data_IF_568126275364
#
_entry.id   IF_568126275364
#
_cell.length_a   1.000
_cell.length_b   1.000
_cell.length_c   1.000
_cell.angle_alpha   90.00
_cell.angle_beta   90.00
_cell.angle_gamma   90.00
#
_symmetry.space_group_name_H-M   'P 1'
#
loop_
_entity.id
_entity.type
_entity.pdbx_description
1 polymer ?
#
# COMPACT_ATOMS: atom_id res chain seq x y z
N UNK A 1 -14.47 8.63 -16.41
CA UNK A 1 -13.60 7.99 -15.82
C UNK A 1 -12.85 6.72 -16.77
N UNK A 2 -11.42 6.90 -17.27
CA UNK A 2 -10.58 6.33 -17.85
C UNK A 2 -10.53 4.91 -17.43
N UNK A 3 -11.16 3.48 -18.05
CA UNK A 3 -10.35 2.78 -17.38
C UNK A 3 -9.26 2.03 -18.28
N UNK A 4 -8.74 1.37 -17.60
CA UNK A 4 -7.18 0.03 -17.89
C UNK A 4 -7.59 -1.35 -17.63
N UNK A 5 -7.23 -1.74 -18.75
CA UNK A 5 -7.19 -3.90 -18.09
C UNK A 5 -5.74 -3.83 -17.70
N UNK A 6 -5.78 -4.88 -17.24
CA UNK A 6 -4.76 -5.15 -16.63
C UNK A 6 -4.85 -5.99 -15.88
N UNK A 7 -3.77 -7.21 -16.08
CA UNK A 7 -3.96 -8.44 -15.15
C UNK A 7 -2.68 -8.60 -13.96
N UNK A 8 -2.98 -9.11 -12.76
CA UNK A 8 -2.07 -8.88 -11.57
C UNK A 8 -2.58 -9.45 -10.68
N UNK A 9 -1.98 -9.45 -9.51
CA UNK A 9 -2.47 -10.50 -8.09
C UNK A 9 -3.20 -9.03 -7.58
N UNK A 10 -3.38 -9.19 -6.43
CA UNK A 10 -4.88 -8.87 -5.40
C UNK A 10 -3.84 -7.56 -5.25
N UNK A 11 -2.38 -7.51 -4.03
CA UNK A 11 -1.90 -7.02 -3.89
C UNK A 11 -1.15 -5.59 -5.11
N UNK A 12 -1.13 -6.41 -5.86
CA UNK A 12 -0.78 -5.41 -7.22
C UNK A 12 -1.66 -4.30 -7.61
N UNK A 13 -2.98 -4.68 -7.78
CA UNK A 13 -4.25 -4.12 -7.81
C UNK A 13 -4.58 -3.28 -6.85
N UNK A 14 -4.52 -3.78 -5.52
CA UNK A 14 -4.79 -2.53 -4.33
C UNK A 14 -3.76 -1.33 -4.49
N UNK A 15 -2.45 -1.69 -4.50
CA UNK A 15 -0.98 -0.42 -4.50
C UNK A 15 -1.55 0.57 -5.62
N UNK A 16 -1.61 -0.51 -7.23
CA UNK A 16 -1.58 0.50 -8.43
C UNK A 16 -3.62 1.47 -8.20
N UNK A 17 -4.27 1.20 -7.31
CA UNK A 17 -5.57 1.38 -7.11
C UNK A 17 -5.29 3.02 -6.27
N UNK A 18 -4.09 2.93 -5.21
CA UNK A 18 -3.77 3.54 -3.99
C UNK A 18 -2.83 4.83 -4.93
N UNK A 19 -2.03 4.37 -5.64
CA UNK A 19 -1.40 5.41 -6.43
C UNK A 19 -2.12 5.95 -7.39
N UNK A 20 -3.59 5.58 -8.22
CA UNK A 20 -3.80 5.80 -9.47
C UNK A 20 -4.67 7.28 -8.31
N UNK A 21 -5.36 6.85 -6.89
CA UNK A 21 -6.25 7.77 -5.99
C UNK A 21 -5.14 8.82 -5.52
N UNK A 22 -3.54 9.03 -5.85
CA UNK A 22 -3.25 10.28 -5.45
C UNK A 22 -2.21 10.02 -3.98
N UNK A 23 -2.63 8.48 -3.62
CA UNK A 23 -2.05 8.27 -1.99
C UNK A 23 -0.42 7.79 -2.18
N UNK A 24 0.44 8.75 -1.18
CA UNK A 24 1.52 8.98 -1.25
C UNK A 24 2.33 8.06 -0.41
N UNK A 25 1.68 8.24 0.71
CA UNK A 25 2.19 7.41 1.91
C UNK A 25 0.96 6.18 2.72
N UNK A 26 1.23 5.15 3.17
CA UNK A 26 0.53 4.21 3.84
C UNK A 26 1.12 3.78 5.19
N UNK A 27 0.70 4.17 6.02
CA UNK A 27 1.22 3.58 7.21
C UNK A 27 0.63 2.86 7.65
N UNK A 28 1.31 2.23 8.28
CA UNK A 28 0.97 0.37 9.06
C UNK A 28 1.93 -0.01 9.47
N UNK A 29 1.62 -1.05 10.34
CA UNK A 29 2.37 -2.45 11.15
C UNK A 29 2.68 -3.78 10.42
N UNK A 30 3.54 -4.42 11.13
CA UNK A 30 4.19 -5.53 10.13
C UNK A 30 2.84 -7.10 10.53
N UNK A 31 2.94 -7.61 9.59
CA UNK A 31 2.16 -8.58 10.12
C UNK A 31 2.30 -9.58 9.08
N UNK A 32 2.24 -11.15 9.14
CA UNK A 32 2.26 -11.89 8.04
C UNK A 32 1.52 -12.20 7.04
N UNK A 33 0.16 -11.67 7.15
CA UNK A 33 -0.60 -12.50 6.09
C UNK A 33 -0.87 -10.98 5.45
N UNK A 34 0.28 -9.75 5.51
CA UNK A 34 0.13 -8.43 4.95
C UNK A 34 1.35 -8.65 3.73
N UNK A 35 1.95 -9.65 4.52
CA UNK A 35 3.61 -9.69 3.73
C UNK A 35 3.21 -9.04 2.27
N UNK A 36 2.32 -10.03 1.03
CA UNK A 36 2.63 -9.78 -0.06
C UNK A 36 2.31 -8.49 -0.56
N UNK A 37 1.45 -7.93 0.32
CA UNK A 37 0.62 -6.26 0.09
C UNK A 37 2.03 -5.67 0.87
N UNK A 38 3.00 -5.69 1.67
CA UNK A 38 4.08 -5.07 1.52
C UNK A 38 5.60 -5.20 0.59
N UNK A 39 5.21 -6.63 0.16
CA UNK A 39 6.23 -6.50 -0.96
C UNK A 39 5.69 -5.69 -1.99
N UNK A 40 4.51 -5.90 -2.31
CA UNK A 40 4.27 -4.67 -3.95
C UNK A 40 4.32 -3.29 -3.30
N UNK A 41 4.22 -2.59 -2.21
CA UNK A 41 4.42 -1.98 -1.61
C UNK A 41 5.89 -1.54 -1.77
N UNK A 42 6.52 -2.09 -1.39
CA UNK A 42 8.04 -1.92 -1.03
C UNK A 42 9.03 -1.88 -2.84
N UNK A 43 8.44 -2.60 -3.73
CA UNK A 43 8.61 -2.71 -5.23
C UNK A 43 8.37 -1.24 -5.87
N UNK A 44 7.60 -0.41 -5.46
CA UNK A 44 7.11 0.95 -5.98
C UNK A 44 8.73 2.44 -5.02
N UNK A 45 8.33 3.44 -6.15
CA UNK A 45 8.89 4.31 -5.47
C UNK A 45 8.31 5.67 -5.71
N UNK A 46 7.29 5.37 -6.09
CA UNK A 46 5.73 6.55 -6.10
C UNK A 46 5.29 6.25 -4.77
N UNK A 47 5.22 5.75 -3.99
CA UNK A 47 4.10 5.56 -2.69
C UNK A 47 4.99 4.72 -1.60
N UNK A 48 5.11 5.15 -0.78
CA UNK A 48 5.94 4.97 0.78
C UNK A 48 5.34 4.05 1.71
N UNK A 49 6.04 3.10 2.78
CA UNK A 49 5.18 2.86 3.71
C UNK A 49 6.38 3.05 4.88
N UNK A 50 5.23 3.42 5.62
CA UNK A 50 5.70 4.20 7.09
C UNK A 50 4.83 3.14 8.15
N UNK A 51 6.12 2.99 8.76
CA UNK A 51 6.24 1.29 9.32
C UNK A 51 6.08 1.96 11.07
N UNK A 52 4.78 1.96 11.96
CA UNK A 52 4.47 1.92 13.01
C UNK A 52 4.74 0.72 14.06
N UNK A 53 5.16 0.37 15.06
CA UNK A 53 5.34 -1.07 15.62
C UNK A 53 3.96 -0.73 16.35
N UNK A 54 3.03 -0.37 16.44
CA UNK A 54 2.10 -0.04 16.87
C UNK A 54 0.64 0.16 16.04
N UNK A 55 -0.26 -0.45 16.25
CA UNK A 55 -1.39 0.29 15.71
C UNK A 55 -2.10 1.59 15.53
N UNK A 56 -2.09 1.73 16.85
CA UNK A 56 -2.57 2.89 17.66
C UNK A 56 -1.76 4.33 17.13
N UNK A 57 -0.42 4.18 16.97
CA UNK A 57 0.56 5.09 16.57
C UNK A 57 0.33 5.15 14.96
N UNK A 58 -0.10 4.12 14.42
CA UNK A 58 -0.50 4.29 12.92
C UNK A 58 -1.47 4.60 12.66
N UNK A 59 -2.43 4.70 13.46
CA UNK A 59 -3.99 5.55 12.85
C UNK A 59 -3.65 6.86 13.40
N UNK A 60 -2.95 7.37 14.05
CA UNK A 60 -2.83 8.97 14.90
C UNK A 60 -1.93 9.28 13.85
N UNK A 61 -1.12 8.84 13.00
CA UNK A 61 -0.12 9.31 11.81
C UNK A 61 -1.18 9.37 10.42
N UNK A 62 -1.98 8.71 10.07
CA UNK A 62 -2.79 8.69 8.95
C UNK A 62 -4.05 9.69 8.64
#
# INVERSE_FOLDING_TARGET
>A
MQTREMTANASHLIVEQLVASGVKYVFNNSGSREALFFNELHSRSDIHGILGLHEGAVTAMA
#
